data_IF_719461471082
#
_entry.id   IF_719461471082
#
_cell.length_a   1.000
_cell.length_b   1.000
_cell.length_c   1.000
_cell.angle_alpha   90.00
_cell.angle_beta   90.00
_cell.angle_gamma   90.00
#
_symmetry.space_group_name_H-M   'P 1'
#
loop_
_entity.id
_entity.type
_entity.pdbx_description
1 polymer ?
#
# COMPACT_ATOMS: atom_id res chain seq x y z
N UNK A 1 2.55 -6.54 15.37
CA UNK A 1 3.84 -7.14 14.71
C UNK A 1 4.70 -7.11 13.60
N UNK A 2 4.05 -5.96 13.21
CA UNK A 2 5.02 -5.44 11.85
C UNK A 2 4.63 -4.10 11.25
N UNK A 3 5.52 -3.20 10.95
CA UNK A 3 4.86 -2.11 9.63
C UNK A 3 4.69 -2.10 8.33
N UNK A 4 3.52 -1.48 8.34
CA UNK A 4 3.30 -1.05 6.66
C UNK A 4 2.77 0.15 6.62
N UNK A 5 2.93 0.40 5.34
CA UNK A 5 2.81 1.85 4.87
C UNK A 5 2.42 1.92 3.40
N UNK A 6 1.08 2.64 3.95
CA UNK A 6 0.20 3.11 2.44
C UNK A 6 1.19 4.32 1.56
N UNK A 7 1.73 3.51 0.38
CA UNK A 7 2.21 4.27 -0.69
C UNK A 7 1.65 4.27 -1.69
N UNK A 8 2.05 5.57 -2.51
CA UNK A 8 1.16 6.23 -3.85
C UNK A 8 1.89 5.47 -4.87
N UNK A 9 1.12 4.58 -6.07
CA UNK A 9 1.29 4.15 -7.28
C UNK A 9 0.72 4.55 -8.55
N UNK A 10 1.88 4.89 -9.74
CA UNK A 10 1.17 5.20 -10.48
C UNK A 10 1.95 4.05 -11.65
N UNK A 11 1.90 3.90 -12.73
CA UNK A 11 2.52 3.57 -13.90
C UNK A 11 3.90 4.62 -14.17
N UNK A 12 4.75 3.65 -14.62
CA UNK A 12 5.93 4.20 -15.25
C UNK A 12 6.07 5.60 -15.66
N UNK A 13 5.08 5.70 -17.31
CA UNK A 13 4.55 6.70 -17.99
C UNK A 13 3.91 7.80 -17.33
N UNK A 14 3.24 7.45 -16.08
CA UNK A 14 2.39 8.85 -15.72
C UNK A 14 2.70 9.84 -15.73
N UNK A 15 2.22 10.92 -16.38
CA UNK A 15 2.82 12.24 -16.09
C UNK A 15 3.21 12.85 -14.72
N UNK A 16 2.26 12.14 -13.65
CA UNK A 16 2.86 12.67 -12.57
C UNK A 16 4.11 12.57 -12.23
N UNK A 17 4.89 11.04 -12.88
CA UNK A 17 5.88 10.65 -12.61
C UNK A 17 7.31 11.68 -13.13
N UNK A 18 6.98 12.65 -14.13
CA UNK A 18 7.72 13.62 -14.61
C UNK A 18 7.53 15.08 -13.52
N UNK A 19 7.19 15.16 -12.55
CA UNK A 19 6.85 16.10 -11.95
C UNK A 19 8.22 16.20 -10.66
N UNK A 20 8.71 17.23 -10.89
CA UNK A 20 10.27 17.17 -9.95
C UNK A 20 10.23 16.89 -8.24
N UNK A 21 8.70 17.43 -7.84
CA UNK A 21 8.29 17.66 -6.16
C UNK A 21 6.49 16.87 -6.38
N UNK A 22 6.32 16.05 -6.39
CA UNK A 22 4.77 15.67 -5.88
C UNK A 22 4.32 16.34 -4.68
N UNK A 23 2.94 16.98 -4.49
CA UNK A 23 2.53 17.48 -3.78
C UNK A 23 0.65 16.27 -3.68
N UNK A 24 0.75 16.31 -1.73
CA UNK A 24 -1.07 15.79 -1.70
C UNK A 24 -1.94 16.66 -2.61
N UNK A 25 -1.96 18.03 -2.85
CA UNK A 25 -2.82 18.72 -4.14
C UNK A 25 -2.52 18.03 -5.71
N UNK A 26 -1.55 17.69 -6.25
CA UNK A 26 -0.73 17.11 -6.95
C UNK A 26 -1.89 15.96 -7.45
N UNK A 27 -1.22 14.88 -6.58
CA UNK A 27 -2.46 13.69 -6.84
C UNK A 27 -3.59 13.65 -6.67
N UNK A 28 -4.09 14.71 -5.67
CA UNK A 28 -5.89 14.60 -5.95
C UNK A 28 -6.60 15.09 -7.02
N UNK A 29 -5.76 15.56 -7.95
CA UNK A 29 -6.26 15.81 -9.33
C UNK A 29 -6.37 15.40 -10.27
N UNK A 30 -5.49 13.91 -9.81
CA UNK A 30 -5.41 12.60 -10.61
C UNK A 30 -6.54 11.44 -10.50
N UNK A 31 -7.12 10.49 -11.29
CA UNK A 31 -8.01 9.68 -11.12
C UNK A 31 -7.69 8.50 -10.29
N UNK A 32 -8.25 8.62 -9.12
CA UNK A 32 -7.91 7.55 -8.51
C UNK A 32 -8.81 6.06 -8.69
N UNK A 33 -7.89 4.95 -8.36
CA UNK A 33 -8.70 3.56 -8.40
C UNK A 33 -8.33 3.16 -7.16
N UNK A 34 -9.68 3.04 -6.56
CA UNK A 34 -9.58 2.93 -4.82
C UNK A 34 -10.39 1.12 -5.05
N UNK A 35 -9.88 1.28 -3.70
CA UNK A 35 -10.85 -0.65 -2.68
C UNK A 35 -12.43 0.35 -2.79
N UNK A 36 -13.40 -0.94 -2.93
CA UNK A 36 -15.08 -0.70 -2.65
C UNK A 36 -15.09 0.07 -1.46
N UNK A 37 -16.12 0.79 -1.38
CA UNK A 37 -16.46 1.55 -0.16
C UNK A 37 -16.41 0.84 1.22
N UNK A 38 -15.81 1.58 1.96
CA UNK A 38 -16.17 0.91 3.75
C UNK A 38 -15.07 0.47 4.10
N UNK A 39 -14.32 -0.30 2.88
CA UNK A 39 -12.80 -0.69 3.59
C UNK A 39 -11.98 0.33 4.83
N UNK A 40 -11.73 -0.61 5.38
CA UNK A 40 -10.36 -0.01 6.17
C UNK A 40 -9.15 1.28 5.63
N UNK A 41 -8.60 0.47 4.79
CA UNK A 41 -7.60 1.05 3.58
C UNK A 41 -8.07 2.97 3.58
N UNK A 42 -9.41 2.59 2.61
CA UNK A 42 -9.96 3.62 1.99
C UNK A 42 -10.17 4.76 3.12
N UNK A 43 -10.54 4.25 4.52
CA UNK A 43 -10.81 5.51 5.03
C UNK A 43 -9.75 6.18 6.00
N UNK A 44 -8.41 5.79 6.29
CA UNK A 44 -7.35 5.96 6.08
C UNK A 44 -6.84 6.87 4.49
N UNK A 45 -7.28 6.68 3.40
CA UNK A 45 -6.62 7.54 2.59
C UNK A 45 -7.70 8.76 3.13
N UNK A 46 -9.03 8.57 2.78
CA UNK A 46 -9.57 9.86 2.70
C UNK A 46 -9.42 11.08 4.27
N UNK A 47 -9.31 9.96 4.94
CA UNK A 47 -9.08 11.03 6.40
C UNK A 47 -8.10 11.60 5.84
N UNK A 48 -6.25 11.10 5.30
CA UNK A 48 -5.33 11.85 4.90
C UNK A 48 -5.57 12.81 3.98
N UNK A 49 -6.82 12.97 2.99
CA UNK A 49 -6.51 14.35 2.04
C UNK A 49 -7.71 15.21 3.22
N UNK A 50 -8.69 14.92 3.60
CA UNK A 50 -9.04 15.37 4.33
C UNK A 50 -8.44 16.81 5.41
N UNK A 51 -7.12 16.05 6.17
CA UNK A 51 -6.54 16.36 6.71
C UNK A 51 -5.55 17.36 6.08
N UNK A 52 -5.52 17.38 5.09
CA UNK A 52 -4.85 17.98 3.94
C UNK A 52 -5.94 19.02 2.98
N UNK A 53 -7.36 19.41 3.61
CA UNK A 53 -8.10 19.93 3.45
C UNK A 53 -8.75 20.28 1.89
N UNK A 54 -8.03 19.03 1.10
CA UNK A 54 -8.03 18.43 -0.61
C UNK A 54 -9.18 17.14 -0.62
N UNK A 55 -10.29 17.71 -2.00
CA UNK A 55 -10.85 16.66 -2.33
C UNK A 55 -9.90 15.54 -3.11
N UNK A 56 -10.21 14.58 -3.07
CA UNK A 56 -9.73 13.49 -3.86
C UNK A 56 -10.16 13.05 -5.18
N UNK A 57 -9.92 13.26 -6.30
CA UNK A 57 -11.26 12.68 -7.78
C UNK A 57 -10.76 11.20 -7.61
N UNK A 58 -12.10 10.52 -7.51
CA UNK A 58 -12.52 9.29 -7.71
C UNK A 58 -12.78 9.18 -9.15
N UNK A 59 -11.68 8.40 -9.72
CA UNK A 59 -11.97 7.65 -11.08
C UNK A 59 -12.38 6.02 -10.91
N UNK A 60 -12.53 5.61 -10.13
CA UNK A 60 -12.81 3.93 -10.18
C UNK A 60 -12.74 2.93 -8.88
N UNK A 61 -13.64 2.44 -8.73
CA UNK A 61 -13.70 1.37 -8.10
C UNK A 61 -13.05 0.07 -8.10
N UNK A 62 -12.44 -0.88 -7.33
CA UNK A 62 -12.21 -2.07 -7.87
C UNK A 62 -12.32 -3.13 -6.68
N UNK A 63 -12.48 -4.22 -6.50
CA UNK A 63 -12.83 -5.35 -5.74
C UNK A 63 -11.26 -6.08 -4.85
N UNK A 64 -10.06 -5.99 -5.40
CA UNK A 64 -8.82 -6.60 -4.91
C UNK A 64 -8.19 -5.73 -5.22
N UNK A 65 -6.50 -5.75 -4.31
CA UNK A 65 -5.40 -5.13 -4.82
C UNK A 65 -4.62 -5.55 -6.01
N UNK A 66 -4.99 -6.50 -6.47
CA UNK A 66 -4.57 -7.15 -7.55
C UNK A 66 -5.55 -6.34 -9.29
N UNK A 67 -6.34 -6.63 -8.97
CA UNK A 67 -7.18 -5.70 -9.59
C UNK A 67 -6.48 -3.54 -9.80
N UNK A 68 -6.48 -3.67 -8.79
CA UNK A 68 -6.26 -2.01 -8.47
C UNK A 68 -4.75 -1.94 -9.57
N UNK A 69 -3.73 -2.82 -8.91
CA UNK A 69 -2.39 -2.92 -9.40
C UNK A 69 -2.40 -2.89 -11.38
N UNK A 70 -3.36 -3.63 -11.63
CA UNK A 70 -3.40 -4.09 -13.27
C UNK A 70 -3.75 -2.62 -13.84
N UNK A 71 -4.96 -2.29 -13.01
CA UNK A 71 -5.39 -0.81 -13.62
C UNK A 71 -4.85 0.21 -13.83
N UNK A 72 -3.79 0.42 -12.63
CA UNK A 72 -2.52 1.57 -12.54
C UNK A 72 -1.62 1.11 -13.41
N UNK A 73 -1.39 -0.16 -13.65
CA UNK A 73 0.10 -0.48 -14.62
C UNK A 73 -0.39 0.02 -16.29
N UNK A 74 -2.05 -0.37 -16.15
CA UNK A 74 -2.65 0.47 -17.60
C UNK A 74 -2.74 1.62 -17.84
N UNK A 75 -2.45 2.20 -16.73
CA UNK A 75 -2.38 3.87 -17.30
C UNK A 75 -3.39 4.78 -16.94
N UNK A 76 -4.90 3.84 -16.03
CA UNK A 76 -6.23 4.55 -16.09
C UNK A 76 -6.18 5.48 -14.70
N UNK A 77 -5.42 5.28 -13.92
CA UNK A 77 -5.16 6.39 -13.04
C UNK A 77 -3.88 6.10 -12.18
N UNK A 78 -4.24 6.52 -10.74
CA UNK A 78 -3.15 6.00 -9.21
C UNK A 78 -3.78 5.47 -8.49
N UNK A 79 -3.02 5.15 -8.04
CA UNK A 79 -3.81 4.37 -6.79
C UNK A 79 -3.12 3.96 -5.22
N UNK A 80 -3.74 3.89 -3.72
CA UNK A 80 -2.80 3.78 -2.82
C UNK A 80 -3.05 2.52 -1.81
N UNK A 81 -1.83 1.81 -1.77
CA UNK A 81 -1.61 0.51 -1.69
C UNK A 81 -0.79 0.01 -0.50
N UNK A 82 -0.98 -1.25 0.15
CA UNK A 82 0.20 -1.39 1.08
C UNK A 82 1.37 -1.77 0.10
N UNK A 83 2.71 -1.10 0.85
CA UNK A 83 4.28 -1.06 0.19
C UNK A 83 4.59 -2.72 0.30
N UNK A 84 4.32 -3.68 0.98
CA UNK A 84 4.29 -5.11 0.69
C UNK A 84 3.35 -5.52 -0.69
N UNK A 85 2.47 -5.22 -0.78
CA UNK A 85 1.66 -5.41 -1.97
C UNK A 85 2.00 -5.24 -3.30
N UNK A 86 2.70 -4.59 -3.77
CA UNK A 86 3.66 -3.48 -4.91
C UNK A 86 5.11 -4.21 -5.01
N UNK A 87 5.57 -5.17 -4.11
CA UNK A 87 7.21 -5.47 -4.28
C UNK A 87 7.56 -5.90 -5.59
N UNK A 88 6.74 -6.85 -6.21
CA UNK A 88 7.10 -7.55 -7.24
C UNK A 88 7.34 -6.48 -8.65
N UNK A 89 5.94 -5.79 -8.34
CA UNK A 89 5.70 -4.90 -9.57
C UNK A 89 6.78 -3.66 -9.74
N UNK A 90 7.15 -2.99 -8.29
CA UNK A 90 8.14 -1.86 -8.46
C UNK A 90 9.45 -2.66 -8.48
N UNK A 91 10.15 -3.96 -7.86
CA UNK A 91 11.33 -4.60 -8.23
C UNK A 91 11.30 -4.69 -10.05
N UNK A 92 9.98 -4.95 -10.64
CA UNK A 92 10.49 -5.18 -12.15
C UNK A 92 9.90 -4.13 -12.93
N UNK A 93 9.70 -2.57 -12.02
CA UNK A 93 9.74 -1.59 -13.10
C UNK A 93 7.91 -1.70 -13.78
N UNK A 94 7.04 -2.15 -13.62
CA UNK A 94 5.97 -2.47 -14.02
C UNK A 94 5.04 -1.03 -13.04
N UNK A 95 5.36 -0.65 -12.28
CA UNK A 95 4.58 0.08 -11.18
C UNK A 95 5.70 1.03 -10.75
N UNK A 96 5.82 2.77 -10.63
CA UNK A 96 6.20 3.61 -9.94
C UNK A 96 5.74 4.15 -8.07
N UNK A 97 6.55 3.52 -7.19
CA UNK A 97 6.16 4.40 -6.11
C UNK A 97 6.28 5.87 -5.96
N UNK A 98 5.95 6.74 -5.37
CA UNK A 98 5.75 8.07 -5.91
C UNK A 98 6.04 8.73 -4.24
N UNK A 99 7.62 9.69 -3.90
CA UNK A 99 7.34 10.03 -3.01
C UNK A 99 6.45 11.61 -2.74
N UNK A 100 5.37 10.97 -2.42
CA UNK A 100 4.61 12.34 -2.13
C UNK A 100 4.70 13.24 -0.86
N UNK A 101 4.78 14.49 -0.76
CA UNK A 101 5.01 15.69 0.33
C UNK A 101 3.98 15.68 0.83
N UNK A 102 3.96 15.35 2.40
CA UNK A 102 2.78 15.92 3.27
C UNK A 102 1.95 14.27 3.48
N UNK A 103 2.93 12.72 2.34
CA UNK A 103 1.97 11.80 2.37
C UNK A 103 3.18 11.00 3.58
N UNK A 104 2.66 10.43 4.52
CA UNK A 104 2.78 9.87 5.63
C UNK A 104 1.75 9.11 5.88
N UNK A 105 1.49 7.28 6.00
CA UNK A 105 0.32 6.72 6.01
C UNK A 105 0.83 5.39 6.85
N UNK A 106 1.53 5.50 7.76
CA UNK A 106 2.21 4.37 8.20
C UNK A 106 0.89 3.49 9.21
N UNK A 107 0.70 2.08 9.29
CA UNK A 107 -0.23 1.45 9.79
C UNK A 107 0.52 0.09 10.34
N UNK A 108 0.18 -0.73 11.71
CA UNK A 108 0.78 -1.68 11.98
C UNK A 108 -0.46 -2.72 11.41
N UNK A 109 0.44 -3.77 11.07
CA UNK A 109 -0.35 -5.00 11.31
C UNK A 109 -0.08 -5.71 12.82
N UNK A 110 -1.30 -6.56 13.17
CA UNK A 110 -1.52 -6.74 13.71
C UNK A 110 -2.18 -8.41 14.39
N UNK A 111 -1.61 -9.39 15.06
CA UNK A 111 -2.42 -10.30 14.99
C UNK A 111 -3.00 -10.31 16.63
N UNK A 112 -4.30 -10.84 16.02
CA UNK A 112 -5.29 -10.46 16.88
C UNK A 112 -5.66 -12.11 17.06
N UNK A 113 -6.14 -12.41 18.28
CA UNK A 113 -6.50 -13.81 19.24
C UNK A 113 -7.54 -13.69 20.02
N UNK A 114 -8.35 -14.84 20.12
CA UNK A 114 -9.64 -14.64 21.15
C UNK A 114 -8.93 -15.37 22.34
N UNK A 115 -8.94 -14.58 23.80
CA UNK A 115 -8.52 -14.86 24.85
C UNK A 115 -8.23 -16.44 25.40
N UNK A 116 -9.26 -16.96 24.82
CA UNK A 116 -9.81 -17.90 25.31
C UNK A 116 -9.41 -19.00 24.29
N UNK A 117 -8.58 -19.15 23.52
CA UNK A 117 -8.38 -20.30 22.60
C UNK A 117 -6.83 -20.98 22.29
N UNK A 118 -7.36 -22.24 23.04
CA UNK A 118 -6.25 -23.05 23.04
C UNK A 118 -5.49 -23.27 21.74
N UNK A 119 -4.21 -23.22 21.39
CA UNK A 119 -3.13 -23.25 20.69
C UNK A 119 -2.51 -24.25 20.86
N UNK A 120 -2.57 -25.17 19.63
CA UNK A 120 -1.48 -26.01 19.34
C UNK A 120 0.21 -25.61 19.37
N UNK A 121 0.77 -26.92 19.44
CA UNK A 121 1.75 -26.41 19.51
C UNK A 121 2.81 -25.87 18.31
N UNK A 122 2.38 -26.05 17.06
CA UNK A 122 2.26 -26.19 15.91
C UNK A 122 2.22 -24.08 16.35
N UNK A 123 0.72 -23.77 16.26
CA UNK A 123 0.57 -22.35 16.26
C UNK A 123 1.15 -21.55 17.09
N UNK A 124 1.67 -22.32 18.46
CA UNK A 124 2.43 -21.34 19.34
C UNK A 124 3.66 -21.50 18.76
N UNK A 125 4.41 -22.18 18.22
CA UNK A 125 5.64 -21.58 17.18
C UNK A 125 5.62 -20.76 16.21
N UNK A 126 4.60 -20.99 15.72
CA UNK A 126 3.91 -20.09 14.96
C UNK A 126 4.25 -18.57 15.39
N UNK A 127 3.42 -18.33 15.99
CA UNK A 127 2.78 -17.28 16.91
C UNK A 127 4.17 -16.75 17.27
N UNK A 128 5.21 -17.78 17.82
CA UNK A 128 6.72 -17.12 18.39
C UNK A 128 7.35 -16.77 17.81
N UNK A 129 7.88 -17.39 16.23
CA UNK A 129 8.53 -16.99 14.86
C UNK A 129 7.77 -15.81 14.54
N UNK A 130 6.59 -15.57 14.15
CA UNK A 130 5.78 -14.65 13.85
C UNK A 130 6.73 -13.23 14.34
N UNK A 131 6.61 -13.42 16.04
CA UNK A 131 6.50 -11.84 16.68
C UNK A 131 8.15 -11.61 16.81
N UNK A 132 8.72 -12.51 16.46
CA UNK A 132 10.35 -12.15 16.25
C UNK A 132 10.70 -12.11 14.90
N UNK A 133 10.13 -12.36 13.55
CA UNK A 133 10.58 -12.16 12.79
C UNK A 133 9.79 -11.19 12.05
N UNK A 134 8.69 -10.94 11.80
CA UNK A 134 7.93 -10.15 11.68
C UNK A 134 8.74 -8.51 11.66
N UNK A 135 9.06 -8.40 13.09
CA UNK A 135 9.91 -6.81 13.46
C UNK A 135 10.96 -6.36 13.06
N UNK A 136 11.64 -7.94 11.92
CA UNK A 136 12.97 -7.70 11.18
C UNK A 136 13.13 -7.36 9.66
N UNK A 137 11.43 -7.01 9.33
CA UNK A 137 11.47 -6.94 8.08
C UNK A 137 11.37 -6.02 7.29
N UNK A 138 12.22 -5.43 6.61
CA UNK A 138 12.28 -4.01 5.97
C UNK A 138 12.06 -4.18 4.69
N UNK A 139 11.07 -3.37 4.27
CA UNK A 139 10.92 -2.92 2.46
C UNK A 139 12.02 -3.07 1.82
N UNK A 140 12.62 -2.05 1.84
CA UNK A 140 14.03 -1.98 1.15
C UNK A 140 14.56 -3.44 1.16
N UNK A 141 15.21 -4.19 2.20
CA UNK A 141 15.60 -5.72 2.07
C UNK A 141 14.90 -6.69 1.27
N UNK A 142 13.39 -6.53 1.33
CA UNK A 142 12.74 -7.38 0.97
C UNK A 142 12.78 -7.08 -1.23
N UNK A 143 12.26 -5.96 -1.04
CA UNK A 143 12.95 -5.90 -2.73
C UNK A 143 13.78 -6.12 -3.67
N UNK A 144 15.15 -6.05 -2.54
CA UNK A 144 16.28 -6.68 -3.68
C UNK A 144 16.68 -8.02 -3.77
N UNK A 145 15.49 -8.89 -2.84
CA UNK A 145 15.68 -10.25 -2.95
C UNK A 145 15.14 -10.85 -4.75
N UNK A 146 15.57 -11.38 -4.93
CA UNK A 146 15.24 -12.31 -6.39
C UNK A 146 14.04 -12.67 -6.08
N UNK A 147 12.75 -12.44 -7.01
CA UNK A 147 11.63 -13.10 -6.92
C UNK A 147 12.16 -14.60 -7.61
N UNK A 148 12.01 -15.72 -6.88
CA UNK A 148 12.03 -17.16 -7.37
C UNK A 148 11.07 -17.39 -7.91
N UNK A 149 10.77 -17.58 -9.56
CA UNK A 149 9.92 -17.63 -10.20
C UNK A 149 9.60 -19.79 -10.01
#
# INVERSE_FOLDING_TARGET
VALDRLVVIAAPSHPITQLPRITISDIAQEPFILARYGSSTRRLIEGKFKDHGVVMRIGMEQGGTEDIKKAVESGLGIAMVSQWSVLREVGAGYLRQLEVEGWDLPRNYEMITHKSRYFSPAVESFLTFAREEAPKLKFADVLKRPVRA
#
